data_IF_988997439060
#
_entry.id   IF_988997439060
#
_cell.length_a   1.000
_cell.length_b   1.000
_cell.length_c   1.000
_cell.angle_alpha   90.00
_cell.angle_beta   90.00
_cell.angle_gamma   90.00
#
_symmetry.space_group_name_H-M   'P 1'
#
loop_
_entity.id
_entity.type
_entity.pdbx_description
1 polymer ?
#
# COMPACT_ATOMS: atom_id res chain seq x y z
N UNK A 1 -46.29 -3.84 -12.84
CA UNK A 1 -45.83 -4.82 -14.11
C UNK A 1 -44.93 -4.47 -15.00
N UNK A 2 -43.46 -4.46 -14.95
CA UNK A 2 -42.73 -4.57 -16.09
C UNK A 2 -41.60 -5.21 -16.37
N UNK A 3 -41.69 -6.02 -16.92
CA UNK A 3 -40.95 -7.02 -17.57
C UNK A 3 -39.92 -6.99 -17.81
N UNK A 4 -38.33 -6.96 -17.32
CA UNK A 4 -36.96 -7.49 -18.15
C UNK A 4 -36.76 -7.81 -18.92
N UNK A 5 -36.60 -7.48 -20.29
CA UNK A 5 -36.01 -8.64 -21.04
C UNK A 5 -35.00 -8.79 -21.07
N UNK A 6 -34.50 -10.23 -21.23
CA UNK A 6 -33.43 -10.76 -21.22
C UNK A 6 -32.92 -10.94 -22.68
N UNK A 7 -32.01 -9.91 -23.10
CA UNK A 7 -31.38 -10.07 -24.29
C UNK A 7 -30.66 -11.74 -24.54
N UNK A 8 -31.27 -13.02 -25.82
CA UNK A 8 -30.23 -13.74 -25.73
C UNK A 8 -28.92 -13.48 -26.73
N UNK A 9 -28.08 -13.53 -25.84
CA UNK A 9 -26.33 -13.43 -26.76
C UNK A 9 -26.10 -14.46 -27.78
N UNK A 10 -25.93 -14.62 -28.52
CA UNK A 10 -26.04 -15.26 -29.80
C UNK A 10 -24.66 -15.99 -30.02
N UNK A 11 -24.62 -17.07 -29.59
CA UNK A 11 -23.52 -18.25 -29.78
C UNK A 11 -22.89 -18.26 -30.78
N UNK A 12 -23.63 -18.10 -31.95
CA UNK A 12 -23.09 -18.26 -33.51
C UNK A 12 -22.06 -17.36 -33.93
N UNK A 13 -21.04 -16.14 -33.10
CA UNK A 13 -20.20 -15.27 -33.82
C UNK A 13 -18.60 -16.08 -32.99
N UNK A 14 -18.87 -16.64 -32.45
CA UNK A 14 -17.28 -17.61 -31.96
C UNK A 14 -16.55 -18.85 -32.21
N UNK A 15 -17.36 -19.35 -33.79
CA UNK A 15 -16.43 -20.51 -34.44
C UNK A 15 -15.11 -19.96 -35.56
N UNK A 16 -15.08 -18.67 -35.60
CA UNK A 16 -14.63 -18.13 -36.96
C UNK A 16 -13.00 -17.89 -36.78
N UNK A 17 -12.62 -17.69 -35.97
CA UNK A 17 -11.26 -17.09 -35.77
C UNK A 17 -10.45 -18.38 -35.32
N UNK A 18 -10.56 -19.60 -35.41
CA UNK A 18 -9.65 -20.46 -35.00
C UNK A 18 -9.11 -21.40 -36.49
N UNK A 19 -8.41 -20.70 -37.21
CA UNK A 19 -8.51 -21.48 -38.07
C UNK A 19 -7.07 -20.54 -39.31
N UNK A 20 -6.04 -20.08 -39.16
CA UNK A 20 -5.09 -19.89 -39.83
C UNK A 20 -3.91 -18.95 -38.78
N UNK A 21 -3.05 -20.38 -38.37
CA UNK A 21 -1.61 -19.86 -38.07
C UNK A 21 -0.73 -21.33 -38.25
N UNK A 22 -0.87 -22.51 -39.36
CA UNK A 22 0.20 -23.40 -39.87
C UNK A 22 1.36 -22.67 -40.62
N UNK A 23 2.60 -23.20 -40.59
CA UNK A 23 3.54 -22.93 -41.04
C UNK A 23 4.21 -21.53 -41.58
N UNK A 24 5.41 -21.40 -40.53
CA UNK A 24 6.70 -20.87 -41.23
C UNK A 24 7.83 -20.86 -40.21
N UNK A 25 8.28 -21.94 -39.84
CA UNK A 25 9.57 -22.81 -39.51
C UNK A 25 10.66 -21.58 -40.43
N UNK A 26 10.93 -20.53 -39.96
CA UNK A 26 12.20 -19.66 -40.60
C UNK A 26 13.16 -20.34 -39.47
N UNK A 27 14.23 -21.07 -40.30
CA UNK A 27 15.36 -21.40 -39.33
C UNK A 27 16.21 -19.76 -39.65
N UNK A 28 16.73 -19.44 -38.50
CA UNK A 28 17.57 -19.06 -37.92
C UNK A 28 19.29 -19.57 -37.66
N UNK A 29 20.02 -18.58 -38.77
CA UNK A 29 21.49 -19.19 -37.94
C UNK A 29 21.73 -18.61 -36.79
N UNK A 30 22.66 -19.62 -35.98
CA UNK A 30 22.85 -19.07 -34.73
C UNK A 30 24.34 -18.43 -34.91
N UNK A 31 24.31 -17.51 -34.98
CA UNK A 31 25.37 -16.26 -34.66
C UNK A 31 25.47 -16.82 -33.42
N UNK A 32 27.08 -17.73 -33.38
CA UNK A 32 27.64 -17.38 -32.03
C UNK A 32 28.35 -16.27 -31.83
N UNK A 33 27.60 -15.69 -30.49
CA UNK A 33 28.53 -14.08 -30.03
C UNK A 33 29.59 -14.54 -29.37
N UNK A 34 30.53 -13.94 -29.59
CA UNK A 34 31.82 -14.18 -28.74
C UNK A 34 31.21 -13.50 -27.10
N UNK A 35 31.70 -14.25 -26.20
CA UNK A 35 31.32 -13.85 -24.86
C UNK A 35 32.38 -12.40 -24.77
N UNK A 36 31.53 -10.85 -25.00
CA UNK A 36 32.50 -10.06 -24.69
C UNK A 36 32.49 -9.92 -22.65
N UNK A 37 33.17 -10.04 -22.47
CA UNK A 37 33.85 -10.11 -20.81
C UNK A 37 33.46 -8.45 -21.04
N UNK A 38 32.21 -7.66 -20.34
CA UNK A 38 32.08 -6.36 -20.00
C UNK A 38 32.58 -6.51 -18.86
N UNK A 39 33.52 -5.98 -18.39
CA UNK A 39 34.52 -5.63 -16.95
C UNK A 39 33.27 -4.67 -16.27
N UNK A 40 32.71 -5.52 -15.23
CA UNK A 40 31.77 -5.16 -13.94
C UNK A 40 32.46 -3.74 -13.47
N UNK A 41 31.86 -3.09 -14.18
CA UNK A 41 31.82 -2.06 -13.46
C UNK A 41 31.34 -1.71 -12.13
N UNK A 42 32.23 -2.13 -11.12
CA UNK A 42 31.92 -1.50 -9.55
C UNK A 42 31.49 -0.16 -9.45
N UNK A 43 30.25 -0.18 -9.30
CA UNK A 43 29.60 0.98 -8.88
C UNK A 43 30.01 1.26 -7.35
N UNK A 44 31.23 2.63 -7.42
CA UNK A 44 31.50 2.81 -5.83
C UNK A 44 30.16 3.24 -5.02
N UNK A 45 30.01 1.47 -4.37
CA UNK A 45 29.65 1.96 -2.74
C UNK A 45 27.79 2.56 -2.79
N UNK A 46 27.05 2.21 -3.20
CA UNK A 46 26.11 2.49 -2.48
C UNK A 46 26.09 1.60 -0.78
N UNK A 47 27.30 2.25 0.21
CA UNK A 47 26.68 1.85 1.56
C UNK A 47 25.09 1.71 1.90
N UNK A 48 24.43 1.24 1.26
CA UNK A 48 23.39 1.08 1.63
C UNK A 48 23.52 0.62 2.81
N UNK A 49 23.57 1.25 4.16
CA UNK A 49 23.87 0.94 5.47
C UNK A 49 22.09 0.25 5.91
N UNK A 50 21.86 -0.95 5.45
CA UNK A 50 20.34 -1.56 5.56
C UNK A 50 19.78 -0.77 6.99
N UNK A 51 19.37 -0.27 6.83
CA UNK A 51 18.64 0.25 8.41
C UNK A 51 18.17 -1.18 9.41
N UNK A 52 18.41 -1.47 10.20
CA UNK A 52 18.19 -2.69 10.54
C UNK A 52 17.06 -2.35 11.77
N UNK A 53 15.73 -2.97 10.96
CA UNK A 53 14.55 -3.14 11.26
C UNK A 53 14.84 -3.19 13.27
N UNK A 54 14.26 -2.36 13.73
CA UNK A 54 13.98 -2.05 15.65
C UNK A 54 13.32 -3.33 15.43
N UNK A 55 12.75 -3.80 16.73
CA UNK A 55 11.70 -5.08 17.77
C UNK A 55 10.29 -4.94 17.03
N UNK A 56 10.04 -3.70 16.68
CA UNK A 56 8.51 -3.03 16.85
C UNK A 56 8.54 -2.32 15.88
N UNK A 57 9.23 -2.40 14.97
CA UNK A 57 8.89 -1.67 13.79
C UNK A 57 7.34 -2.23 12.67
N UNK A 58 7.02 -3.35 13.25
CA UNK A 58 5.89 -4.41 12.72
C UNK A 58 4.44 -3.22 13.58
N UNK A 59 4.81 -3.32 14.23
CA UNK A 59 3.93 -2.17 15.65
C UNK A 59 3.58 -0.86 15.19
N UNK A 60 4.73 -0.19 15.23
CA UNK A 60 5.27 1.17 14.55
C UNK A 60 4.24 0.84 13.04
N UNK A 61 4.20 0.39 12.15
CA UNK A 61 4.06 0.58 11.01
C UNK A 61 2.05 0.18 10.84
N UNK A 62 2.41 -0.57 11.99
CA UNK A 62 -0.07 -0.77 12.39
C UNK A 62 -0.07 0.44 12.78
N UNK A 63 0.69 1.20 13.85
CA UNK A 63 -0.19 2.43 13.99
C UNK A 63 -0.02 3.77 13.33
N UNK A 64 0.66 3.36 12.48
CA UNK A 64 1.31 4.36 11.51
C UNK A 64 -0.28 4.25 9.88
N UNK A 65 -0.52 2.81 10.09
CA UNK A 65 -2.24 2.50 9.25
C UNK A 65 -2.77 2.77 10.19
N UNK A 66 -3.06 3.20 11.31
CA UNK A 66 -4.26 3.06 12.35
C UNK A 66 -3.91 4.83 12.35
N UNK A 67 -3.64 5.65 12.29
CA UNK A 67 -3.50 7.00 12.41
C UNK A 67 -3.76 7.21 10.88
N UNK A 68 -3.75 6.65 9.48
CA UNK A 68 -3.85 6.87 8.59
C UNK A 68 -5.51 6.86 8.55
N UNK A 69 -6.22 5.90 8.57
CA UNK A 69 -7.51 5.60 9.10
C UNK A 69 -8.22 6.37 10.02
N UNK A 70 -7.95 7.08 11.00
CA UNK A 70 -8.75 7.58 11.63
C UNK A 70 -8.48 8.93 11.14
N UNK A 71 -7.23 9.23 10.45
CA UNK A 71 -7.08 10.78 9.60
C UNK A 71 -8.25 10.71 8.83
N UNK A 72 -8.58 9.88 7.94
CA UNK A 72 -9.70 9.96 7.11
C UNK A 72 -11.06 9.63 7.26
N UNK A 73 -11.60 9.12 8.17
CA UNK A 73 -12.72 8.69 8.97
C UNK A 73 -13.21 10.03 9.69
N UNK A 74 -12.27 10.53 10.27
CA UNK A 74 -12.98 11.88 11.06
C UNK A 74 -12.86 13.13 9.94
N UNK A 75 -11.78 13.33 9.69
CA UNK A 75 -12.31 14.24 8.29
C UNK A 75 -13.52 13.92 7.41
N UNK A 76 -13.79 12.50 7.36
CA UNK A 76 -15.73 12.20 6.78
C UNK A 76 -16.47 12.90 7.31
N UNK A 77 -16.34 12.59 8.86
CA UNK A 77 -17.42 12.85 9.97
C UNK A 77 -16.99 14.27 10.85
N UNK A 78 -16.30 14.71 10.58
CA UNK A 78 -16.40 16.10 11.25
C UNK A 78 -16.58 17.10 9.84
N UNK A 79 -17.24 18.06 10.44
CA UNK A 79 -17.31 18.87 9.58
C UNK A 79 -16.36 20.17 9.82
N UNK A 80 -15.33 20.28 10.54
CA UNK A 80 -14.04 20.83 10.17
C UNK A 80 -12.62 20.18 9.88
N UNK A 81 -11.98 20.34 9.34
CA UNK A 81 -10.55 20.11 8.82
C UNK A 81 -9.98 19.64 10.16
N UNK A 82 -9.77 18.75 10.71
CA UNK A 82 -8.86 17.98 11.79
C UNK A 82 -7.60 17.18 11.23
N UNK A 83 -6.63 18.05 11.25
CA UNK A 83 -5.05 17.63 10.38
C UNK A 83 -4.53 17.07 12.03
N UNK A 84 -5.10 16.60 13.32
CA UNK A 84 -4.21 16.90 14.26
C UNK A 84 -3.82 15.35 14.25
N UNK A 85 -4.28 14.28 13.79
CA UNK A 85 -3.70 12.76 13.27
C UNK A 85 -2.57 12.93 12.17
N UNK A 86 -2.64 13.60 11.50
CA UNK A 86 -1.63 14.23 10.50
C UNK A 86 -0.21 14.75 11.08
N UNK A 87 -0.30 15.51 12.06
CA UNK A 87 0.50 16.16 12.85
C UNK A 87 0.66 14.82 13.96
N UNK A 88 0.15 14.20 14.45
CA UNK A 88 0.36 12.86 15.10
C UNK A 88 1.50 12.16 14.60
N UNK A 89 1.61 12.10 13.20
CA UNK A 89 2.18 11.10 12.47
C UNK A 89 3.12 11.63 12.14
N UNK A 90 3.59 12.95 12.02
CA UNK A 90 4.30 13.81 11.51
C UNK A 90 5.07 13.74 12.77
N UNK A 91 4.92 13.78 14.25
CA UNK A 91 5.93 14.13 15.14
C UNK A 91 6.27 12.30 15.08
N UNK A 92 5.58 11.57 15.01
CA UNK A 92 6.14 9.89 15.42
C UNK A 92 7.02 9.59 14.02
N UNK A 93 7.25 10.17 13.13
CA UNK A 93 8.00 10.13 12.04
C UNK A 93 9.64 10.48 12.47
N UNK A 94 9.46 12.10 12.99
CA UNK A 94 10.18 12.80 13.24
C UNK A 94 11.23 12.26 14.99
N UNK A 95 10.42 11.70 15.20
CA UNK A 95 10.97 10.84 16.89
C UNK A 95 11.52 9.29 16.36
N UNK A 96 10.99 8.88 15.24
CA UNK A 96 11.17 7.32 15.42
C UNK A 96 12.56 7.02 14.35
N UNK A 97 12.67 7.99 13.25
CA UNK A 97 13.32 7.78 11.93
C UNK A 97 14.03 8.93 11.67
N UNK A 98 14.50 9.25 12.24
CA UNK A 98 15.68 10.56 12.10
C UNK A 98 16.72 9.43 11.44
N UNK A 99 17.08 10.40 10.73
CA UNK A 99 18.63 9.76 9.70
C UNK A 99 18.13 8.21 9.05
N UNK A 100 17.24 7.96 8.98
CA UNK A 100 16.48 6.91 8.80
C UNK A 100 15.37 6.93 7.46
N UNK A 101 16.14 7.25 6.14
CA UNK A 101 14.94 7.27 5.50
C UNK A 101 14.26 6.80 4.34
N UNK A 102 14.46 5.30 4.89
CA UNK A 102 14.14 4.09 3.90
C UNK A 102 12.91 3.73 5.18
N UNK A 103 13.01 4.02 6.62
CA UNK A 103 12.21 3.38 7.80
C UNK A 103 11.14 4.71 7.24
N UNK A 104 11.45 6.16 7.11
CA UNK A 104 10.55 6.78 7.20
C UNK A 104 9.34 6.83 5.65
N UNK A 105 10.08 6.24 4.93
CA UNK A 105 9.11 5.77 3.43
C UNK A 105 8.41 4.81 3.87
N UNK A 106 8.76 3.84 4.39
CA UNK A 106 8.03 2.30 4.90
C UNK A 106 7.04 3.29 6.31
N UNK A 107 6.63 3.40 6.92
CA UNK A 107 6.22 4.11 7.70
C UNK A 107 4.86 5.17 7.51
N UNK A 108 5.87 5.91 6.24
CA UNK A 108 4.63 6.73 5.27
C UNK A 108 3.50 6.09 4.67
N UNK A 109 4.09 5.06 4.02
CA UNK A 109 3.13 4.26 3.04
C UNK A 109 2.12 3.29 3.87
N UNK A 110 2.39 2.79 5.07
CA UNK A 110 1.83 2.60 5.87
C UNK A 110 0.42 3.67 6.07
N UNK A 111 0.52 4.77 6.69
CA UNK A 111 0.01 5.84 6.83
C UNK A 111 -1.12 6.08 5.79
N UNK A 112 -0.44 6.27 4.87
CA UNK A 112 -1.49 6.55 3.48
C UNK A 112 -2.26 4.92 3.02
N UNK A 113 -1.67 3.68 3.72
CA UNK A 113 -2.23 2.78 3.28
C UNK A 113 -3.74 2.59 4.09
N UNK A 114 -3.34 2.75 5.72
CA UNK A 114 -4.52 3.18 6.08
C UNK A 114 -5.78 4.21 5.93
N UNK A 115 -5.05 5.18 5.24
CA UNK A 115 -6.45 6.50 4.69
C UNK A 115 -6.85 5.70 3.19
N UNK A 116 -6.16 4.85 2.68
CA UNK A 116 -6.97 4.76 1.20
C UNK A 116 -7.89 3.78 1.51
N UNK A 117 -7.68 2.86 2.21
CA UNK A 117 -8.43 1.33 2.59
C UNK A 117 -9.79 1.93 3.13
N UNK A 118 -9.72 3.01 3.68
CA UNK A 118 -10.90 3.80 3.93
C UNK A 118 -11.84 4.72 2.98
N UNK A 119 -10.63 5.64 2.52
CA UNK A 119 -11.03 6.17 1.01
C UNK A 119 -11.76 5.06 0.30
N UNK A 120 -11.65 3.84 -0.67
CA UNK A 120 -11.87 3.49 -1.15
C UNK A 120 -13.91 2.48 -0.48
N UNK A 121 -13.81 2.97 0.46
CA UNK A 121 -15.19 2.15 0.98
C UNK A 121 -16.39 3.13 1.81
N UNK A 122 -15.86 3.96 2.23
CA UNK A 122 -17.19 5.44 2.58
C UNK A 122 -16.62 6.81 2.21
N UNK A 123 -17.35 7.05 1.60
CA UNK A 123 -17.36 8.42 0.55
C UNK A 123 -18.28 9.80 1.47
N UNK A 124 -19.61 9.04 2.33
CA UNK A 124 -20.27 9.70 3.03
C UNK A 124 -20.03 9.30 5.03
N UNK A 125 -19.94 10.18 5.75
CA UNK A 125 -20.21 9.84 7.13
C UNK A 125 -21.21 9.12 7.14
N UNK A 126 -20.97 7.56 7.37
CA UNK A 126 -22.31 6.64 7.87
C UNK A 126 -22.03 6.48 9.19
N UNK A 127 -22.89 5.86 9.95
CA UNK A 127 -22.82 4.82 11.41
C UNK A 127 -21.87 3.96 11.37
N UNK A 128 -21.72 3.28 10.18
CA UNK A 128 -20.73 2.22 10.17
C UNK A 128 -19.19 2.80 10.06
N UNK A 129 -19.31 3.92 9.56
CA UNK A 129 -18.12 4.90 9.34
C UNK A 129 -17.40 5.30 11.20
N UNK A 130 -18.19 5.78 11.62
CA UNK A 130 -18.39 6.41 12.96
C UNK A 130 -17.89 4.93 14.08
N UNK A 131 -18.63 4.13 14.10
CA UNK A 131 -18.03 2.71 14.72
C UNK A 131 -16.74 2.09 14.46
N UNK A 132 -16.11 2.42 13.16
CA UNK A 132 -15.03 1.97 12.39
C UNK A 132 -14.05 3.00 13.14
N UNK A 133 -14.28 4.53 13.16
CA UNK A 133 -13.54 5.29 13.77
C UNK A 133 -13.16 4.77 15.10
N UNK A 134 -13.79 4.74 15.91
CA UNK A 134 -14.15 4.39 17.39
C UNK A 134 -12.88 2.57 17.50
N UNK A 135 -13.13 1.88 16.71
CA UNK A 135 -12.77 0.94 16.84
C UNK A 135 -11.22 0.81 16.81
N UNK A 136 -10.70 1.79 15.17
CA UNK A 136 -9.22 2.08 15.21
C UNK A 136 -8.43 2.97 16.72
N UNK A 137 -9.35 3.65 16.99
CA UNK A 137 -9.08 4.72 17.95
C UNK A 137 -8.47 3.78 19.16
N UNK A 138 -9.54 3.34 19.69
CA UNK A 138 -9.05 2.03 20.45
C UNK A 138 -7.62 1.24 20.28
N UNK A 139 -7.97 0.66 19.39
CA UNK A 139 -6.41 -0.25 18.38
C UNK A 139 -5.41 0.56 18.48
N UNK A 140 -5.64 1.72 18.05
CA UNK A 140 -4.47 2.47 18.58
C UNK A 140 -3.86 3.00 20.01
N UNK A 141 -5.14 3.55 20.86
CA UNK A 141 -4.07 3.77 21.96
C UNK A 141 -3.83 2.33 22.88
N UNK A 142 -4.33 1.09 22.81
CA UNK A 142 -3.89 0.48 22.84
C UNK A 142 -2.60 -0.31 22.26
N UNK A 143 -2.25 -0.34 21.27
CA UNK A 143 -0.80 -0.51 20.44
C UNK A 143 0.09 0.54 21.00
N UNK A 144 0.08 1.77 20.92
CA UNK A 144 0.90 2.53 21.69
C UNK A 144 1.31 2.76 23.30
N UNK A 145 0.20 2.16 23.99
CA UNK A 145 0.48 1.78 25.18
C UNK A 145 1.38 0.36 25.21
N UNK A 146 1.35 -0.95 24.05
CA UNK A 146 1.92 -1.45 24.13
C UNK A 146 3.49 -1.67 23.68
N UNK A 147 3.15 -0.75 22.77
CA UNK A 147 4.88 -0.36 22.28
C UNK A 147 5.84 0.56 23.82
N UNK A 148 5.30 1.35 23.93
CA UNK A 148 5.64 1.99 25.22
C UNK A 148 6.01 1.18 26.22
N UNK A 149 5.17 0.69 26.73
CA UNK A 149 5.56 -0.40 27.68
C UNK A 149 6.68 -1.22 27.50
N UNK A 150 7.03 -2.10 26.48
CA UNK A 150 8.02 -2.83 26.34
C UNK A 150 9.34 -1.98 25.59
N UNK A 151 9.34 -1.25 25.14
CA UNK A 151 10.60 -0.37 24.45
C UNK A 151 10.83 1.20 24.30
N UNK A 152 9.78 1.47 25.31
CA UNK A 152 9.99 3.02 26.16
C UNK A 152 10.85 3.13 27.18
N UNK A 153 11.76 3.73 26.89
CA UNK A 153 12.76 4.05 28.45
C UNK A 153 12.15 5.34 29.23
#
# INVERSE_FOLDING_TARGET
MLAISIGRMNHRRLITLLSICAALAAAFPAFAQPAATVPEVQTPGDTDSAERPTPYDDQLSRLAEILGSIHYLRNLCNTGKEDSWRADMQQLLDTETKDEPKRKERLTASFNRGYRSFASVYTDCTPQAIVAEERYRNEGATLATEITARFGN
#
